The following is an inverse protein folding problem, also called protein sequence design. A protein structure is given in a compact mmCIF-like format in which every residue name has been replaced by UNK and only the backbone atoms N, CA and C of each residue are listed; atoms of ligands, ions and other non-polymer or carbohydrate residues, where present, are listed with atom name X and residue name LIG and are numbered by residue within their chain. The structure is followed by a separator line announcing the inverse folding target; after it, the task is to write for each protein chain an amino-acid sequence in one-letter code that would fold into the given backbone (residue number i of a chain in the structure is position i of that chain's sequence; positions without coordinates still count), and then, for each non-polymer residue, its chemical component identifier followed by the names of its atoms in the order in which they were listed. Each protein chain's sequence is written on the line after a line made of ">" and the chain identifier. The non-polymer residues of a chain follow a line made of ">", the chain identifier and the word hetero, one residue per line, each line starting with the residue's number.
data_IF_661921639581
#
_entry.id   IF_661921639581
#
_cell.length_a   1.000
_cell.length_b   1.000
_cell.length_c   1.000
_cell.angle_alpha   90.00
_cell.angle_beta   90.00
_cell.angle_gamma   90.00
#
_symmetry.space_group_name_H-M   'P 1'
#
loop_
_entity.id
_entity.type
_entity.pdbx_description
1 polymer ?
#
# COMPACT_ATOMS: atom_id res chain seq x y z
N UNK A 1 -13.00 6.50 -8.04
CA UNK A 1 -13.08 6.62 -6.06
C UNK A 1 -11.93 7.80 -5.71
N UNK A 2 -11.92 8.70 -5.33
CA UNK A 2 -11.19 9.88 -4.70
C UNK A 2 -10.65 9.59 -3.75
N UNK A 3 -9.65 9.28 -4.61
CA UNK A 3 -8.50 8.69 -3.10
C UNK A 3 -8.09 9.99 -2.29
N UNK A 4 -7.28 9.69 -1.09
CA UNK A 4 -6.90 10.73 -0.35
C UNK A 4 -5.71 11.27 -0.97
N UNK A 5 -4.62 10.57 -1.39
CA UNK A 5 -3.69 10.91 -1.89
C UNK A 5 -3.73 10.78 -3.64
N UNK A 6 -3.20 11.45 -4.17
CA UNK A 6 -2.58 11.35 -5.49
C UNK A 6 -1.36 10.64 -5.60
N UNK A 7 -1.66 9.40 -6.38
CA UNK A 7 -0.59 8.72 -6.82
C UNK A 7 0.43 9.13 -7.74
N UNK A 8 1.71 9.23 -7.61
CA UNK A 8 2.73 9.40 -8.38
C UNK A 8 2.88 9.08 -10.07
N UNK A 9 2.15 8.13 -9.51
CA UNK A 9 2.24 7.29 -11.07
C UNK A 9 1.58 8.08 -11.88
N UNK A 10 0.44 8.51 -11.81
CA UNK A 10 -0.55 9.51 -12.81
C UNK A 10 -1.78 8.36 -12.62
N UNK A 11 -2.15 7.97 -13.72
CA UNK A 11 -3.29 7.03 -13.57
C UNK A 11 -2.79 5.84 -13.03
N UNK A 12 -3.62 5.55 -11.80
CA UNK A 12 -4.02 4.49 -10.87
C UNK A 12 -3.91 2.84 -11.61
N UNK A 13 -4.67 2.87 -13.06
CA UNK A 13 -4.74 2.03 -14.11
C UNK A 13 -3.45 1.48 -14.35
N UNK A 14 -2.43 2.55 -14.57
CA UNK A 14 -1.31 2.13 -15.59
C UNK A 14 -0.39 1.11 -14.40
N UNK A 15 -0.28 1.17 -12.91
CA UNK A 15 0.30 0.50 -12.16
C UNK A 15 0.16 -1.11 -11.88
N UNK A 16 0.96 -1.78 -13.22
CA UNK A 16 0.56 -3.15 -13.32
C UNK A 16 1.83 -4.02 -12.85
N UNK A 17 1.74 -5.04 -12.84
CA UNK A 17 2.69 -6.00 -12.35
C UNK A 17 2.69 -5.88 -10.90
N UNK A 18 4.56 -6.34 -9.85
CA UNK A 18 4.01 -6.30 -8.35
C UNK A 18 3.66 -7.03 -7.75
N UNK A 19 2.77 -7.94 -8.25
CA UNK A 19 1.53 -8.91 -7.37
C UNK A 19 1.95 -9.56 -6.16
N UNK A 20 3.50 -10.09 -6.44
CA UNK A 20 4.01 -10.42 -4.98
C UNK A 20 4.48 -9.47 -3.96
N UNK A 21 4.64 -8.42 -4.23
CA UNK A 21 5.10 -7.25 -3.74
C UNK A 21 3.60 -7.12 -2.90
N UNK A 22 2.77 -6.76 -3.76
CA UNK A 22 1.24 -6.63 -2.89
C UNK A 22 1.02 -7.70 -2.00
N UNK A 23 0.57 -8.90 -2.70
CA UNK A 23 0.19 -10.09 -1.41
C UNK A 23 0.95 -10.36 -0.07
N UNK A 24 2.21 -9.96 0.07
CA UNK A 24 2.96 -9.89 1.31
C UNK A 24 2.96 -8.47 1.75
N UNK A 25 2.21 -7.30 1.29
CA UNK A 25 1.78 -6.31 2.08
C UNK A 25 0.76 -6.83 2.76
N UNK A 26 -0.34 -7.05 1.97
CA UNK A 26 -1.60 -7.72 2.10
C UNK A 26 -1.74 -8.51 3.86
N UNK A 27 -0.72 -9.15 3.29
CA UNK A 27 -0.22 -10.32 4.71
C UNK A 27 -0.58 -9.47 5.79
N UNK A 28 0.64 -8.71 5.25
CA UNK A 28 1.19 -7.93 6.45
C UNK A 28 0.37 -6.98 7.10
N UNK A 29 -0.39 -6.41 6.27
CA UNK A 29 -1.80 -5.63 6.50
C UNK A 29 -2.97 -6.04 7.73
N UNK A 30 -3.07 -7.63 6.63
CA UNK A 30 -3.82 -8.64 7.73
C UNK A 30 -3.52 -8.60 9.09
N UNK A 31 -2.53 -8.41 9.49
CA UNK A 31 -1.97 -8.73 10.36
C UNK A 31 -1.19 -8.29 11.56
N UNK A 32 -1.69 -6.43 11.00
CA UNK A 32 -2.00 -5.39 12.25
C UNK A 32 -2.84 -4.74 12.69
N UNK A 33 -4.03 -5.63 12.74
CA UNK A 33 -5.07 -5.66 13.51
C UNK A 33 -4.73 -6.85 15.22
N UNK A 34 -4.19 -7.83 14.21
CA UNK A 34 -3.74 -8.87 15.38
C UNK A 34 -2.52 -9.09 16.35
N UNK A 35 -1.46 -7.48 16.12
CA UNK A 35 -0.79 -6.79 16.90
C UNK A 35 0.99 -7.50 16.11
N UNK A 36 0.60 -8.47 14.93
CA UNK A 36 1.47 -9.45 14.46
C UNK A 36 2.40 -8.94 13.87
N UNK A 37 2.31 -8.24 13.12
CA UNK A 37 2.99 -7.57 11.74
C UNK A 37 3.24 -5.65 12.58
N UNK A 38 3.96 -4.97 12.86
CA UNK A 38 4.31 -3.71 13.16
C UNK A 38 5.56 -3.02 11.96
N UNK A 39 6.61 -3.51 11.54
CA UNK A 39 7.25 -2.74 11.00
C UNK A 39 7.59 -3.80 9.59
N UNK A 40 7.73 -2.92 9.02
CA UNK A 40 7.93 -3.38 7.28
C UNK A 40 9.04 -2.36 6.51
N UNK A 41 9.72 -3.24 5.64
CA UNK A 41 10.87 -2.28 4.77
C UNK A 41 10.65 -2.50 3.33
N UNK A 42 10.41 -1.25 2.62
CA UNK A 42 10.52 -1.55 1.16
C UNK A 42 11.55 -1.21 0.32
N UNK A 43 12.67 -2.47 -0.41
CA UNK A 43 14.26 -2.19 -0.40
C UNK A 43 13.92 -2.16 -1.62
N UNK A 44 14.49 -1.14 -2.56
CA UNK A 44 14.57 -0.83 -3.77
C UNK A 44 15.48 0.16 -4.52
N UNK A 45 15.81 -0.19 -5.98
CA UNK A 45 16.78 0.83 -6.57
C UNK A 45 15.70 2.33 -6.35
N UNK A 46 16.22 3.13 -6.98
CA UNK A 46 15.77 4.87 -6.98
C UNK A 46 14.90 4.42 -8.46
N UNK A 47 13.90 5.33 -8.30
CA UNK A 47 12.98 5.36 -9.49
C UNK A 47 12.13 3.95 -10.11
N UNK A 48 12.16 3.15 -8.68
CA UNK A 48 11.77 1.59 -9.26
C UNK A 48 10.35 1.60 -8.67
N UNK A 49 9.76 2.56 -8.52
CA UNK A 49 8.04 3.24 -7.93
C UNK A 49 7.56 2.56 -6.46
N UNK A 50 8.74 2.35 -5.61
CA UNK A 50 8.55 2.07 -4.18
C UNK A 50 7.29 3.23 -3.37
N UNK A 51 7.31 4.47 -3.67
CA UNK A 51 6.52 5.48 -3.02
C UNK A 51 5.40 5.25 -3.89
N UNK A 52 4.74 4.64 -4.98
CA UNK A 52 3.83 4.73 -5.62
C UNK A 52 3.25 3.62 -4.96
N UNK A 53 4.25 2.23 -4.76
CA UNK A 53 3.25 1.25 -3.75
C UNK A 53 2.62 1.54 -2.46
N UNK A 54 3.52 2.37 -1.54
CA UNK A 54 3.40 3.18 -0.75
C UNK A 54 1.85 4.32 -0.60
N UNK A 55 1.64 5.14 -1.76
CA UNK A 55 0.66 5.70 -1.34
C UNK A 55 -0.72 4.54 -1.97
N UNK A 56 -0.29 3.89 -2.79
CA UNK A 56 -1.38 2.62 -3.59
C UNK A 56 -1.81 2.29 -1.91
N UNK A 57 -0.73 1.42 -0.91
CA UNK A 57 -1.12 0.57 0.00
C UNK A 57 -1.77 1.73 0.87
N UNK A 58 -1.76 3.13 1.33
CA UNK A 58 -2.25 4.40 1.86
C UNK A 58 -3.91 4.46 1.81
N UNK A 59 -4.11 4.77 -0.14
CA UNK A 59 -4.92 4.88 -0.23
C UNK A 59 -6.06 3.32 -0.30
N UNK A 60 -5.70 2.55 -0.06
CA UNK A 60 -6.55 1.04 0.04
C UNK A 60 -6.61 1.12 1.48
N UNK A 61 -5.74 1.25 2.37
CA UNK A 61 -5.95 1.35 4.24
C UNK A 61 -6.90 2.57 4.13
N UNK A 62 -6.96 3.66 3.84
CA UNK A 62 -7.61 4.97 4.09
C UNK A 62 -9.18 4.41 3.58
N UNK A 63 -9.43 3.79 2.28
CA UNK A 63 -11.00 3.64 1.47
C UNK A 63 -11.72 2.41 2.21
N UNK A 64 -10.72 1.46 2.49
CA UNK A 64 -11.21 0.31 3.48
C UNK A 64 -11.44 0.39 5.22
N UNK A 65 -12.80 0.56 5.35
CA UNK A 65 -13.27 0.88 6.35
C UNK A 65 -13.06 -0.26 7.55
N UNK A 66 -13.22 -1.66 6.70
CA UNK A 66 -13.09 -3.06 7.21
C UNK A 66 -11.98 -3.13 7.85
N UNK A 67 -10.64 -2.87 7.30
CA UNK A 67 -9.40 -3.33 8.21
C UNK A 67 -9.78 -2.62 9.55
N UNK A 68 -10.47 -1.91 9.84
CA UNK A 68 -9.98 -1.27 11.36
C UNK A 68 -8.37 -0.49 11.43
N UNK A 69 -7.80 -0.02 9.98
CA UNK A 69 -6.44 0.35 10.24
C UNK A 69 -6.84 1.97 9.90
N UNK A 70 -6.29 2.47 10.61
CA UNK A 70 -6.24 4.17 10.75
C UNK A 70 -5.35 4.74 10.03
N UNK A 71 -4.94 5.34 8.86
CA UNK A 71 -3.37 5.25 7.82
C UNK A 71 -4.02 7.06 8.87
N UNK A 72 -3.04 7.66 9.86
CA UNK A 72 -3.26 8.65 10.68
C UNK A 72 -1.33 9.43 11.08
#
# INVERSE_FOLDING_TARGET
>A
MQYPLAETIGNPDLFVGRHEEFERLNEWLELIPKRLSMSTVILARRKSGKTAILERVFNQVWSNNDLGIIPF
#
